data_IF_797146448622
#
_entry.id   IF_797146448622
#
_cell.length_a   1.000
_cell.length_b   1.000
_cell.length_c   1.000
_cell.angle_alpha   90.00
_cell.angle_beta   90.00
_cell.angle_gamma   90.00
#
_symmetry.space_group_name_H-M   'P 1'
#
loop_
_entity.id
_entity.type
_entity.pdbx_description
1 polymer ?
#
# COMPACT_ATOMS: atom_id res chain seq x y z
N UNK A 1 39.07 3.19 51.57
CA UNK A 1 38.98 1.64 51.13
C UNK A 1 37.35 1.86 50.34
N UNK A 2 37.42 1.49 49.09
CA UNK A 2 36.60 0.89 48.60
C UNK A 2 34.92 1.08 49.14
N UNK A 3 33.69 1.94 48.05
CA UNK A 3 33.99 2.11 46.78
C UNK A 3 33.00 2.82 46.19
N UNK A 4 33.71 3.26 44.76
CA UNK A 4 32.61 4.25 43.58
C UNK A 4 31.03 3.33 43.61
N UNK A 5 30.39 4.47 43.76
CA UNK A 5 29.28 4.97 42.52
C UNK A 5 28.19 3.70 41.84
N UNK A 6 27.55 3.59 42.45
CA UNK A 6 26.66 2.37 41.52
C UNK A 6 25.53 3.35 41.10
N UNK A 7 25.37 3.68 39.77
CA UNK A 7 25.08 4.69 39.40
C UNK A 7 23.58 4.30 39.15
N UNK A 8 22.50 4.92 39.36
CA UNK A 8 20.90 4.93 39.87
C UNK A 8 20.51 5.98 38.43
N UNK A 9 21.18 5.45 37.37
CA UNK A 9 20.51 6.46 36.18
C UNK A 9 19.04 5.95 35.34
N UNK A 10 17.92 6.45 36.74
CA UNK A 10 16.55 6.73 36.00
C UNK A 10 16.62 7.97 35.25
N UNK A 11 15.74 7.66 34.39
CA UNK A 11 15.04 9.34 33.61
C UNK A 11 15.84 9.98 32.56
N UNK A 12 15.82 9.11 31.38
CA UNK A 12 15.57 10.05 29.77
C UNK A 12 14.60 9.11 29.13
N UNK A 13 13.04 9.28 28.85
CA UNK A 13 12.55 9.66 27.89
C UNK A 13 13.00 9.45 26.73
N UNK A 14 11.89 8.08 26.45
CA UNK A 14 11.29 8.22 24.93
C UNK A 14 12.17 9.07 23.95
N UNK A 15 11.83 8.46 22.71
CA UNK A 15 12.05 8.90 21.31
C UNK A 15 13.44 9.08 21.19
N UNK A 16 14.12 8.31 19.93
CA UNK A 16 13.82 7.55 18.81
C UNK A 16 14.15 6.52 18.25
N UNK A 17 12.99 5.83 17.92
CA UNK A 17 13.07 4.84 17.11
C UNK A 17 12.02 4.98 15.98
N UNK A 18 12.06 6.17 14.96
CA UNK A 18 12.04 6.35 13.73
C UNK A 18 11.98 5.73 12.78
N UNK A 19 12.27 4.21 12.91
CA UNK A 19 12.70 3.70 12.38
C UNK A 19 11.02 2.90 11.32
N UNK A 20 10.00 3.48 11.89
CA UNK A 20 8.43 2.91 11.36
C UNK A 20 8.89 3.58 9.92
N UNK A 21 8.53 2.28 9.08
CA UNK A 21 8.15 1.84 7.79
C UNK A 21 8.44 3.51 6.93
N UNK A 22 9.69 3.13 6.08
CA UNK A 22 9.90 3.43 4.73
C UNK A 22 9.26 2.33 3.72
N UNK A 23 7.79 2.52 3.93
CA UNK A 23 6.71 2.19 3.38
C UNK A 23 6.50 3.42 1.82
N UNK A 24 6.52 3.07 1.33
CA UNK A 24 7.59 4.12 0.07
C UNK A 24 6.09 4.80 -0.13
N UNK A 25 6.08 6.05 0.31
CA UNK A 25 4.80 6.77 0.44
C UNK A 25 4.59 7.67 -1.08
N UNK A 26 5.62 7.58 -1.63
CA UNK A 26 5.87 7.88 -2.96
C UNK A 26 4.88 7.06 -3.97
N UNK A 27 5.02 6.05 -3.64
CA UNK A 27 4.25 4.87 -4.30
C UNK A 27 2.69 5.09 -4.45
N UNK A 28 2.49 4.79 -2.78
CA UNK A 28 1.35 4.97 -2.39
C UNK A 28 0.25 6.46 -3.03
N UNK A 29 1.29 7.47 -3.03
CA UNK A 29 0.66 8.82 -3.29
C UNK A 29 0.44 8.57 -5.09
N UNK A 30 1.76 8.36 -5.86
CA UNK A 30 1.41 8.22 -7.27
C UNK A 30 0.06 7.25 -7.62
N UNK A 31 -0.08 6.49 -6.69
CA UNK A 31 -1.26 5.63 -7.06
C UNK A 31 -2.30 5.80 -6.49
N UNK A 32 -3.00 6.64 -5.86
CA UNK A 32 -3.59 7.54 -5.30
C UNK A 32 -3.93 8.50 -6.29
N UNK A 33 -3.01 9.72 -6.47
CA UNK A 33 -3.04 10.60 -8.09
C UNK A 33 -3.55 10.04 -9.16
N UNK A 34 -3.26 8.42 -10.12
CA UNK A 34 -3.66 7.99 -10.71
C UNK A 34 -5.16 7.64 -10.54
N UNK A 35 -5.37 6.95 -9.52
CA UNK A 35 -7.07 6.33 -9.27
C UNK A 35 -7.48 7.66 -9.26
N UNK A 36 -7.43 8.44 -8.95
CA UNK A 36 -8.28 9.72 -8.70
C UNK A 36 -8.28 10.36 -10.32
N UNK A 37 -7.36 10.18 -11.45
CA UNK A 37 -7.72 10.31 -12.50
C UNK A 37 -8.47 9.57 -13.45
N UNK A 38 -7.96 7.80 -12.72
CA UNK A 38 -9.00 7.01 -13.54
C UNK A 38 -10.37 7.22 -13.77
N UNK A 39 -11.16 6.79 -14.94
CA UNK A 39 -12.31 6.63 -15.21
C UNK A 39 -12.83 5.50 -16.03
N UNK A 40 -14.17 5.41 -16.80
CA UNK A 40 -14.88 4.32 -16.90
C UNK A 40 -13.86 4.17 -18.68
N UNK A 41 -13.52 4.93 -18.93
CA UNK A 41 -12.95 4.59 -20.49
C UNK A 41 -10.92 5.19 -20.62
N UNK A 42 -10.53 4.89 -18.94
CA UNK A 42 -9.27 4.25 -19.16
C UNK A 42 -8.63 3.53 -20.01
N UNK A 43 -7.62 3.32 -19.90
CA UNK A 43 -6.74 2.36 -21.03
C UNK A 43 -6.25 1.47 -20.23
N UNK A 44 -5.88 0.07 -20.83
CA UNK A 44 -5.59 -0.92 -19.90
C UNK A 44 -3.91 -0.50 -19.61
N UNK A 45 -3.69 0.14 -20.26
CA UNK A 45 -1.62 1.11 -19.71
C UNK A 45 -2.02 1.57 -18.75
N UNK A 46 -2.67 2.61 -18.58
CA UNK A 46 -3.02 3.58 -17.18
C UNK A 46 -3.82 2.46 -15.86
N UNK A 47 -4.15 1.54 -16.18
CA UNK A 47 -4.40 0.34 -15.00
C UNK A 47 -3.57 -0.52 -14.44
N UNK A 48 -2.26 -1.21 -16.03
CA UNK A 48 -1.10 -1.55 -15.31
C UNK A 48 -0.15 -0.94 -14.60
N UNK A 49 0.01 0.86 -15.16
CA UNK A 49 0.35 1.65 -14.58
C UNK A 49 0.36 1.38 -13.16
N UNK A 50 -0.94 1.26 -12.59
CA UNK A 50 -1.28 1.74 -11.47
C UNK A 50 -1.55 0.16 -10.88
N UNK A 51 -1.49 -1.00 -11.38
CA UNK A 51 -1.29 -2.50 -11.15
C UNK A 51 0.41 -2.17 -10.71
N UNK A 52 1.36 -1.60 -11.28
CA UNK A 52 2.59 -1.77 -11.19
C UNK A 52 2.71 -0.68 -9.74
N UNK A 53 2.42 0.21 -9.34
CA UNK A 53 2.42 1.80 -7.95
C UNK A 53 1.56 0.53 -6.81
N UNK A 54 0.82 -0.46 -7.27
CA UNK A 54 0.63 -0.93 -6.11
C UNK A 54 1.31 -1.80 -5.36
N UNK A 55 1.32 -2.84 -6.01
CA UNK A 55 2.52 -4.30 -6.28
C UNK A 55 3.81 -3.59 -6.08
N UNK A 56 3.38 -3.65 -4.26
CA UNK A 56 4.26 -3.43 -3.52
C UNK A 56 5.65 -3.83 -3.63
N UNK A 57 5.23 -5.34 -3.64
CA UNK A 57 6.05 -6.66 -2.84
C UNK A 57 6.48 -7.25 -4.42
N UNK A 58 5.82 -6.78 -5.50
CA UNK A 58 6.43 -7.48 -7.07
C UNK A 58 6.28 -8.67 -7.19
N UNK A 59 4.76 -9.24 -6.98
CA UNK A 59 4.73 -10.77 -6.65
C UNK A 59 3.56 -10.50 -7.83
N UNK A 60 3.58 -10.12 -8.75
CA UNK A 60 2.69 -9.95 -9.58
C UNK A 60 0.87 -10.28 -9.20
N UNK A 61 0.72 -9.78 -8.24
CA UNK A 61 -0.64 -9.66 -7.63
C UNK A 61 -0.97 -8.20 -6.64
N UNK A 62 -1.97 -7.76 -6.45
CA UNK A 62 -2.15 -7.05 -5.45
C UNK A 62 -2.95 -7.59 -4.11
N UNK A 63 -2.68 -8.00 -3.10
CA UNK A 63 -2.96 -8.07 -1.82
C UNK A 63 -3.82 -7.08 -1.31
N UNK A 64 -4.60 -7.56 -0.08
CA UNK A 64 -5.78 -6.81 0.31
C UNK A 64 -4.73 -5.22 1.07
N UNK A 65 -3.69 -5.78 1.28
CA UNK A 65 -2.94 -4.47 2.01
C UNK A 65 -2.21 -3.83 1.44
N UNK A 66 -1.94 -4.49 0.53
CA UNK A 66 -1.76 -3.27 -1.06
C UNK A 66 -2.38 -2.32 -1.52
N UNK A 67 -4.19 -2.96 -1.55
CA UNK A 67 -5.23 -1.70 -2.20
C UNK A 67 -5.40 -0.60 -1.86
N UNK A 68 -5.66 0.08 -2.17
CA UNK A 68 -5.72 1.90 -2.03
C UNK A 68 -7.11 2.22 -2.62
N UNK A 69 -7.93 2.94 -2.06
CA UNK A 69 -9.11 3.72 -2.61
C UNK A 69 -9.84 3.14 -2.59
N UNK A 70 -10.60 3.28 -4.40
CA UNK A 70 -11.86 2.19 -4.89
C UNK A 70 -11.73 1.15 -5.44
N UNK A 71 -9.96 0.28 -5.37
CA UNK A 71 -9.58 -0.78 -5.30
C UNK A 71 -9.80 -1.30 -4.23
N UNK A 72 -9.59 -1.00 -2.94
CA UNK A 72 -10.05 -1.52 -1.66
C UNK A 72 -11.18 -1.40 -1.44
N UNK A 73 -11.85 -0.75 -1.83
CA UNK A 73 -13.50 -0.45 -1.39
C UNK A 73 -14.58 -1.82 -2.34
N UNK A 74 -13.63 -2.10 -3.63
CA UNK A 74 -14.19 -3.05 -4.39
C UNK A 74 -13.39 -4.23 -4.52
N UNK A 75 -12.45 -3.77 -3.66
CA UNK A 75 -11.70 -5.48 -3.53
C UNK A 75 -12.70 -6.86 -3.93
N UNK A 76 -13.13 -7.29 -3.06
CA UNK A 76 -13.78 -8.38 -3.20
C UNK A 76 -14.89 -8.57 -4.15
N UNK A 77 -15.13 -7.59 -4.85
CA UNK A 77 -15.90 -7.24 -6.37
C UNK A 77 -14.71 -7.58 -7.48
N UNK A 78 -13.82 -7.21 -7.18
CA UNK A 78 -12.66 -7.50 -8.43
C UNK A 78 -11.85 -9.02 -8.37
N UNK A 79 -12.11 -9.86 -7.39
CA UNK A 79 -11.33 -10.81 -7.03
C UNK A 79 -12.52 -11.86 -7.14
N UNK A 80 -12.55 -12.15 -8.39
CA UNK A 80 -13.62 -13.18 -9.25
C UNK A 80 -13.47 -14.68 -8.91
N UNK A 81 -12.12 -14.73 -8.75
CA UNK A 81 -11.77 -16.35 -8.81
C UNK A 81 -11.50 -16.68 -7.09
N UNK A 82 -11.74 -15.96 -6.27
CA UNK A 82 -11.65 -15.28 -4.89
C UNK A 82 -10.18 -16.51 -4.15
N UNK A 83 -9.29 -15.88 -4.84
CA UNK A 83 -7.97 -15.97 -4.23
C UNK A 83 -6.67 -15.39 -3.30
N UNK A 84 -7.85 -14.07 -3.05
CA UNK A 84 -7.41 -13.45 -1.92
C UNK A 84 -6.40 -12.17 -2.50
N UNK A 85 -6.22 -12.06 -4.03
CA UNK A 85 -5.48 -11.35 -4.62
C UNK A 85 -6.26 -10.74 -5.78
N UNK A 86 -5.55 -9.56 -6.30
CA UNK A 86 -6.27 -8.93 -7.55
C UNK A 86 -5.27 -8.96 -8.68
N UNK A 87 -5.07 -10.13 -9.88
CA UNK A 87 -4.58 -9.63 -11.16
C UNK A 87 -4.55 -8.79 -11.95
N UNK A 88 -3.84 -8.51 -12.89
CA UNK A 88 -3.77 -7.21 -13.61
C UNK A 88 -5.17 -7.09 -14.51
N UNK A 89 -6.01 -8.74 -15.09
CA UNK A 89 -6.70 -8.69 -15.87
C UNK A 89 -8.38 -8.30 -14.88
N UNK A 90 -7.93 -8.91 -13.44
CA UNK A 90 -8.92 -8.93 -12.32
C UNK A 90 -9.26 -6.51 -11.88
N UNK A 91 -8.37 -6.35 -12.02
CA UNK A 91 -7.88 -4.76 -11.56
C UNK A 91 -8.37 -4.27 -12.73
N UNK A 92 -8.67 -4.67 -14.09
CA UNK A 92 -9.69 -4.02 -15.17
C UNK A 92 -10.47 -3.94 -15.13
N UNK A 93 -11.16 -5.14 -14.17
CA UNK A 93 -12.69 -4.37 -13.92
C UNK A 93 -13.08 -3.50 -13.02
N UNK A 94 -12.05 -2.87 -12.25
CA UNK A 94 -12.42 -1.37 -11.61
C UNK A 94 -12.95 0.23 -12.40
N UNK A 95 -12.51 -0.69 -14.00
CA UNK A 95 -12.90 0.51 -14.57
C UNK A 95 -14.66 0.79 -15.01
N UNK A 96 -15.22 -0.26 -14.65
CA UNK A 96 -16.54 -0.79 -14.44
C UNK A 96 -17.35 0.01 -13.56
N UNK A 97 -16.34 -0.06 -12.27
CA UNK A 97 -17.01 0.23 -11.10
C UNK A 97 -17.13 1.66 -10.97
N UNK A 98 -15.89 2.24 -11.58
CA UNK A 98 -15.79 4.21 -11.40
C UNK A 98 -17.04 4.59 -12.72
N UNK A 99 -17.86 5.32 -11.97
CA UNK A 99 -19.00 5.76 -12.20
C UNK A 99 -18.93 7.59 -12.23
#
# INVERSE_FOLDING_TARGET
>A
MKKVILSLAVVASLTSCSSVKNMDTSSITSAATLLSSLSSNSTVQQISSLFTLLDANKDEAISSTEAIGSVSENFSTLDVDNDSSLDLSELTGLLALLK
#
